data_IF_786434313126
#
_entry.id   IF_786434313126
#
_cell.length_a   1.000
_cell.length_b   1.000
_cell.length_c   1.000
_cell.angle_alpha   90.00
_cell.angle_beta   90.00
_cell.angle_gamma   90.00
#
_symmetry.space_group_name_H-M   'P 1'
#
loop_
_entity.id
_entity.type
_entity.pdbx_description
1 polymer ?
#
# COMPACT_ATOMS: atom_id res chain seq x y z
N UNK A 1 -11.95 -7.19 31.44
CA UNK A 1 -10.24 -6.31 31.03
C UNK A 1 -10.80 -5.39 30.53
N UNK A 2 -9.41 -4.28 30.78
CA UNK A 2 -10.32 -3.39 29.72
C UNK A 2 -9.40 -3.20 28.65
N UNK A 3 -10.02 -2.94 27.64
CA UNK A 3 -10.02 -3.10 26.38
C UNK A 3 -8.32 -2.26 25.96
N UNK A 4 -7.69 -2.91 25.00
CA UNK A 4 -6.53 -2.62 24.61
C UNK A 4 -6.73 -0.98 23.63
N UNK A 5 -6.75 -0.29 24.06
CA UNK A 5 -6.87 0.82 22.96
C UNK A 5 -6.36 1.00 21.67
N UNK A 6 -4.83 0.40 21.47
CA UNK A 6 -4.44 0.60 20.12
C UNK A 6 -2.96 -0.04 20.12
N UNK A 7 -3.44 -1.19 19.34
CA UNK A 7 -1.61 -2.33 18.90
C UNK A 7 -0.58 -0.76 17.73
N UNK A 8 0.59 -0.86 18.24
CA UNK A 8 1.43 0.08 17.60
C UNK A 8 2.31 -0.96 16.64
N UNK A 9 2.39 -1.47 15.44
CA UNK A 9 3.15 -2.01 14.29
C UNK A 9 4.72 -1.20 14.30
N UNK A 10 5.75 -1.82 14.56
CA UNK A 10 7.20 -1.24 14.24
C UNK A 10 8.25 -2.28 13.75
N UNK A 11 8.48 -2.21 12.53
CA UNK A 11 9.43 -3.18 12.10
C UNK A 11 10.84 -2.07 11.94
N UNK A 12 11.58 -2.84 12.67
CA UNK A 12 12.99 -1.75 12.97
C UNK A 12 13.87 -2.57 13.08
N UNK A 13 15.41 -2.29 12.49
CA UNK A 13 16.71 -2.77 11.78
C UNK A 13 17.54 -1.27 13.14
N UNK A 14 17.61 -0.40 13.45
CA UNK A 14 17.73 0.55 14.33
C UNK A 14 17.56 0.50 16.14
N UNK A 15 18.60 0.12 16.78
CA UNK A 15 18.29 -0.34 17.85
C UNK A 15 17.93 1.08 18.89
N UNK A 16 18.45 1.84 18.49
CA UNK A 16 18.44 3.24 19.00
C UNK A 16 17.57 4.35 18.71
N UNK A 17 17.11 4.23 17.71
CA UNK A 17 15.73 4.50 17.34
C UNK A 17 14.42 4.21 18.09
N UNK A 18 14.30 2.62 17.97
CA UNK A 18 13.69 2.05 18.48
C UNK A 18 13.12 2.40 19.81
N UNK A 19 14.86 2.73 20.17
CA UNK A 19 13.93 2.80 22.15
C UNK A 19 14.10 3.77 22.43
N UNK A 20 14.36 4.68 21.63
CA UNK A 20 13.92 6.42 21.86
C UNK A 20 12.59 6.55 21.60
N UNK A 21 11.58 5.50 20.89
CA UNK A 21 10.62 5.21 20.26
C UNK A 21 9.56 5.04 21.72
N UNK A 22 10.37 3.79 22.04
CA UNK A 22 10.03 3.09 22.70
C UNK A 22 9.95 4.35 24.53
N UNK A 23 10.76 4.89 24.69
CA UNK A 23 10.67 5.99 25.96
C UNK A 23 9.75 7.28 25.42
N UNK A 24 9.39 6.75 24.29
CA UNK A 24 8.22 8.54 24.14
C UNK A 24 7.27 7.37 24.85
N UNK A 25 6.75 6.51 24.15
CA UNK A 25 5.56 5.56 24.32
C UNK A 25 5.65 5.85 26.25
N UNK A 26 6.79 5.44 26.35
CA UNK A 26 6.73 4.80 28.35
C UNK A 26 6.29 6.46 28.87
N UNK A 27 7.11 7.75 28.21
CA UNK A 27 6.96 8.97 29.23
C UNK A 27 5.92 10.15 28.94
N UNK A 28 5.45 9.59 27.44
CA UNK A 28 4.17 10.40 26.95
C UNK A 28 3.05 9.56 26.85
N UNK A 29 2.56 8.65 27.15
CA UNK A 29 1.43 8.04 27.12
C UNK A 29 0.46 8.52 28.65
N UNK A 30 -0.83 8.45 28.53
CA UNK A 30 -1.28 9.27 30.13
C UNK A 30 -1.63 7.53 30.45
N UNK A 31 -2.37 6.33 30.24
CA UNK A 31 -2.25 5.49 30.70
C UNK A 31 -1.93 3.81 29.59
N UNK A 32 -1.06 3.75 29.95
CA UNK A 32 0.13 2.97 29.36
C UNK A 32 -0.11 1.19 29.28
N UNK A 33 -1.69 0.97 30.17
CA UNK A 33 -1.89 -0.04 30.60
C UNK A 33 -2.91 -1.05 28.79
N UNK A 34 -3.52 0.17 28.04
CA UNK A 34 -4.00 0.45 27.13
C UNK A 34 -3.15 0.34 26.03
N UNK A 35 -1.95 0.23 25.86
CA UNK A 35 -1.30 0.22 24.49
C UNK A 35 -0.39 -1.20 24.21
N UNK A 36 -0.55 -1.64 23.43
CA UNK A 36 0.22 -3.02 22.51
C UNK A 36 1.34 -2.34 21.97
N UNK A 37 2.71 -2.78 21.89
CA UNK A 37 3.70 -2.44 20.66
C UNK A 37 3.97 -3.72 20.16
N UNK A 38 3.67 -4.13 18.91
CA UNK A 38 4.68 -5.36 18.21
C UNK A 38 5.49 -4.57 17.60
N UNK A 39 6.98 -5.23 17.68
CA UNK A 39 8.14 -4.72 17.65
C UNK A 39 8.58 -6.07 16.79
N UNK A 40 9.22 -5.46 15.28
CA UNK A 40 9.38 -6.48 14.73
C UNK A 40 10.84 -6.44 14.00
N UNK A 41 12.23 -7.59 14.05
CA UNK A 41 13.35 -7.33 13.84
C UNK A 41 13.90 -8.26 13.17
N UNK A 42 14.78 -7.91 12.41
CA UNK A 42 15.15 -9.04 11.60
C UNK A 42 16.37 -10.04 11.88
N UNK A 43 16.19 -11.76 12.08
CA UNK A 43 17.25 -12.61 12.58
C UNK A 43 18.32 -12.16 12.07
N UNK A 44 19.05 -11.33 11.13
CA UNK A 44 20.41 -11.37 11.23
C UNK A 44 21.17 -10.37 12.13
N UNK A 45 20.48 -9.75 13.30
CA UNK A 45 20.66 -9.02 14.09
C UNK A 45 20.34 -9.59 15.40
N UNK A 46 21.27 -10.62 15.67
CA UNK A 46 20.96 -11.31 17.21
C UNK A 46 21.16 -10.30 18.74
N UNK A 47 22.97 -9.94 18.25
CA UNK A 47 22.55 -8.86 19.39
C UNK A 47 21.86 -7.88 19.57
N UNK A 48 20.70 -7.21 18.88
CA UNK A 48 19.99 -6.26 19.06
C UNK A 48 18.31 -7.38 19.35
N UNK A 49 18.29 -8.32 18.56
CA UNK A 49 17.34 -9.25 19.49
C UNK A 49 17.51 -9.20 20.96
N UNK A 50 18.98 -9.85 21.61
CA UNK A 50 19.16 -9.71 22.66
C UNK A 50 19.15 -8.87 23.73
N UNK A 51 19.83 -7.52 22.99
CA UNK A 51 19.32 -6.36 23.70
C UNK A 51 18.16 -5.71 23.78
N UNK A 52 17.12 -5.80 23.13
CA UNK A 52 16.09 -5.30 22.99
C UNK A 52 15.06 -6.60 23.91
N UNK A 53 15.56 -7.99 24.35
CA UNK A 53 14.27 -9.01 25.16
C UNK A 53 15.06 -8.46 26.57
N UNK A 54 16.21 -7.88 27.01
CA UNK A 54 16.78 -7.30 28.24
C UNK A 54 15.59 -5.93 28.70
N UNK A 55 15.79 -5.02 27.33
CA UNK A 55 15.50 -3.66 27.48
C UNK A 55 13.48 -3.83 27.67
N UNK A 56 12.88 -4.51 26.97
CA UNK A 56 11.60 -4.85 27.03
C UNK A 56 11.01 -4.50 28.41
N UNK A 57 11.95 -5.55 29.08
CA UNK A 57 11.40 -6.08 30.51
C UNK A 57 10.69 -4.82 31.75
N UNK A 58 11.73 -3.29 31.26
CA UNK A 58 11.52 -2.61 32.04
C UNK A 58 10.71 -1.43 32.45
N UNK A 59 9.62 -2.14 30.97
CA UNK A 59 8.03 -1.19 30.70
C UNK A 59 7.05 -1.52 30.94
N UNK A 60 6.19 -1.31 31.52
CA UNK A 60 4.75 -1.49 32.18
C UNK A 60 3.61 -1.38 30.92
N UNK A 61 3.90 -1.58 30.02
CA UNK A 61 3.07 -1.87 28.72
C UNK A 61 3.39 -3.13 27.84
N UNK A 62 2.40 -3.61 27.19
CA UNK A 62 2.65 -5.01 26.19
C UNK A 62 3.42 -4.75 25.02
N UNK A 63 4.62 -5.15 25.27
CA UNK A 63 5.86 -5.60 24.07
C UNK A 63 5.80 -6.45 23.43
N UNK A 64 5.47 -7.25 22.44
CA UNK A 64 5.29 -8.43 21.83
C UNK A 64 6.73 -8.27 20.60
N UNK A 65 7.67 -9.24 21.05
CA UNK A 65 8.80 -9.15 19.55
C UNK A 65 8.81 -10.11 19.26
N UNK A 66 8.77 -9.91 17.57
CA UNK A 66 8.53 -10.45 16.82
C UNK A 66 9.86 -10.56 15.83
N UNK A 67 10.46 -12.13 15.19
CA UNK A 67 12.02 -12.25 14.73
C UNK A 67 11.68 -12.86 13.20
N UNK A 68 11.70 -12.09 11.98
CA UNK A 68 11.80 -12.89 11.21
C UNK A 68 13.33 -12.66 10.23
N UNK A 69 13.47 -13.73 8.74
CA UNK A 69 14.09 -13.40 8.14
C UNK A 69 14.34 -11.57 7.49
N UNK A 70 15.26 -11.49 7.37
CA UNK A 70 15.52 -10.42 6.72
C UNK A 70 15.08 -9.95 4.67
N UNK A 71 14.17 -10.29 4.20
CA UNK A 71 14.11 -10.47 3.16
C UNK A 71 13.95 -9.26 2.02
N UNK A 72 13.41 -8.91 0.80
CA UNK A 72 14.16 -7.72 0.07
C UNK A 72 13.96 -6.36 0.85
N UNK A 73 14.12 -6.51 2.10
CA UNK A 73 14.31 -5.18 2.88
C UNK A 73 12.53 -4.56 2.64
N UNK A 74 12.66 -2.73 2.29
CA UNK A 74 11.49 -2.10 2.13
C UNK A 74 10.42 -2.70 1.00
N UNK A 75 11.03 -3.35 0.07
CA UNK A 75 9.93 -3.89 -0.71
C UNK A 75 9.04 -4.99 -0.88
N UNK A 76 9.66 -5.69 0.37
CA UNK A 76 8.84 -6.62 0.87
C UNK A 76 7.75 -6.98 2.33
N UNK A 77 8.21 -5.17 2.77
CA UNK A 77 7.58 -4.44 3.67
C UNK A 77 6.07 -5.21 4.53
N UNK A 78 5.38 -5.27 3.19
CA UNK A 78 4.14 -5.92 3.32
C UNK A 78 3.91 -7.81 3.89
N UNK A 79 4.79 -8.12 3.89
CA UNK A 79 5.00 -9.53 4.41
C UNK A 79 4.99 -9.57 5.85
N UNK A 80 6.07 -8.65 6.42
CA UNK A 80 6.63 -8.38 7.88
C UNK A 80 5.15 -7.64 8.17
N UNK A 81 4.88 -6.59 7.70
CA UNK A 81 3.31 -5.57 8.07
C UNK A 81 2.48 -6.88 7.89
N UNK A 82 2.00 -7.93 7.24
CA UNK A 82 0.83 -8.78 7.93
C UNK A 82 1.72 -10.04 8.70
N UNK A 83 2.96 -10.24 9.23
CA UNK A 83 3.18 -11.11 9.89
C UNK A 83 2.71 -10.25 11.68
N UNK A 84 2.90 -8.96 11.25
CA UNK A 84 2.81 -8.27 12.76
C UNK A 84 1.18 -8.23 12.86
N UNK A 85 0.34 -7.68 11.76
CA UNK A 85 -0.90 -7.84 11.71
C UNK A 85 -1.68 -9.06 12.81
N UNK A 86 -1.09 -10.25 12.13
CA UNK A 86 -1.89 -11.45 12.82
C UNK A 86 -1.22 -11.93 13.94
N UNK A 87 -0.68 -10.97 14.87
CA UNK A 87 -0.07 -11.32 16.16
C UNK A 87 -0.98 -10.55 17.21
N UNK A 88 -1.48 -9.30 16.56
CA UNK A 88 -2.06 -8.12 17.26
C UNK A 88 -2.97 -8.78 18.48
N UNK A 89 -3.23 -7.75 19.28
CA UNK A 89 -4.15 -7.99 20.70
C UNK A 89 -5.28 -7.49 20.10
N UNK A 90 -6.37 -9.34 20.35
CA UNK A 90 -7.52 -9.11 19.94
C UNK A 90 -9.10 -8.32 20.08
N UNK A 91 -8.23 -7.49 21.04
CA UNK A 91 -9.38 -6.34 21.78
C UNK A 91 -8.88 -5.14 21.33
N UNK A 92 -8.03 -4.99 20.73
CA UNK A 92 -7.38 -3.57 20.07
C UNK A 92 -8.52 -2.95 18.99
N UNK A 93 -8.52 -1.51 19.68
CA UNK A 93 -9.52 -1.14 18.92
C UNK A 93 -8.62 -0.09 17.87
N UNK A 94 -7.72 0.39 18.21
CA UNK A 94 -7.14 0.94 17.11
C UNK A 94 -5.93 0.12 17.07
N UNK A 95 -5.31 0.26 15.48
CA UNK A 95 -3.94 -0.26 14.76
C UNK A 95 -2.82 1.11 14.15
N UNK A 96 -1.87 1.07 14.52
CA UNK A 96 -1.10 2.22 13.82
C UNK A 96 0.18 1.63 13.17
N UNK A 97 0.48 1.29 12.11
CA UNK A 97 2.13 1.47 11.58
C UNK A 97 2.80 2.14 11.56
N UNK A 98 4.20 1.94 11.91
CA UNK A 98 4.57 2.90 11.94
C UNK A 98 6.39 2.78 12.29
N UNK A 99 6.55 3.89 11.40
CA UNK A 99 8.47 3.81 11.80
C UNK A 99 9.16 4.16 12.91
N UNK A 100 10.50 3.20 13.06
CA UNK A 100 11.07 3.66 14.50
C UNK A 100 11.95 5.20 14.93
N UNK A 101 11.72 6.20 13.96
CA UNK A 101 11.91 6.93 14.16
C UNK A 101 10.83 8.15 14.43
N UNK A 102 9.85 7.77 14.34
CA UNK A 102 8.38 8.43 14.82
C UNK A 102 8.40 8.99 16.69
N UNK A 103 8.04 10.03 17.23
CA UNK A 103 8.15 10.16 18.68
C UNK A 103 6.45 10.98 18.35
N UNK A 104 6.21 10.28 19.85
CA UNK A 104 4.89 10.40 20.57
C UNK A 104 4.49 11.61 21.12
N UNK A 105 4.04 12.59 21.03
CA UNK A 105 3.69 13.79 21.94
C UNK A 105 2.64 13.64 23.36
N UNK A 106 3.14 14.20 23.72
CA UNK A 106 2.43 13.96 25.15
C UNK A 106 1.07 13.77 25.33
N UNK A 107 0.69 12.94 26.03
CA UNK A 107 -0.92 12.38 26.40
C UNK A 107 -1.57 12.16 24.66
N UNK A 108 -0.99 11.54 23.81
CA UNK A 108 -1.19 11.47 22.82
C UNK A 108 -2.54 10.12 22.58
N UNK A 109 -2.48 9.26 23.23
CA UNK A 109 -3.58 8.24 23.58
C UNK A 109 -4.87 9.00 24.35
N UNK A 110 -4.79 10.27 24.67
CA UNK A 110 -6.16 10.92 25.61
C UNK A 110 -6.56 11.28 23.72
N UNK A 111 -5.87 11.78 22.92
CA UNK A 111 -6.14 12.44 21.70
C UNK A 111 -6.90 11.56 20.80
N UNK A 112 -6.50 10.21 20.69
CA UNK A 112 -7.02 8.97 20.03
C UNK A 112 -8.25 8.88 21.05
N UNK A 113 -8.33 8.62 22.46
CA UNK A 113 -9.68 8.21 23.08
C UNK A 113 -10.87 9.04 22.50
N UNK A 114 -10.71 10.19 22.31
CA UNK A 114 -11.69 10.90 21.79
C UNK A 114 -12.46 10.42 20.47
N UNK A 115 -11.91 9.60 19.80
CA UNK A 115 -12.22 8.71 18.77
C UNK A 115 -12.57 7.68 19.07
N UNK A 116 -12.95 7.00 20.21
CA UNK A 116 -13.50 5.93 20.24
C UNK A 116 -15.18 5.72 20.38
N UNK A 117 -15.65 4.76 19.46
CA UNK A 117 -16.96 5.26 18.63
C UNK A 117 -17.42 6.11 18.21
N UNK A 118 -16.82 7.25 17.01
CA UNK A 118 -17.14 8.27 16.69
C UNK A 118 -17.64 8.01 15.55
N UNK A 119 -17.66 6.70 15.20
CA UNK A 119 -19.20 6.16 14.74
C UNK A 119 -19.38 4.23 15.32
N UNK A 120 -20.70 4.71 14.72
CA UNK A 120 -21.68 3.38 15.77
C UNK A 120 -21.31 2.34 15.24
N UNK A 121 -20.47 1.79 13.89
CA UNK A 121 -19.91 0.82 13.29
C UNK A 121 -18.93 0.71 13.37
N UNK A 122 -18.00 1.34 14.34
CA UNK A 122 -16.58 1.48 14.63
C UNK A 122 -15.80 1.16 13.42
N UNK A 123 -16.19 1.97 11.79
CA UNK A 123 -15.57 1.18 10.44
C UNK A 123 -14.50 2.73 10.17
N UNK A 124 -13.63 3.19 11.14
CA UNK A 124 -13.22 4.39 10.20
C UNK A 124 -11.28 4.74 10.05
N UNK A 125 -10.67 5.72 10.00
CA UNK A 125 -9.21 6.14 9.55
C UNK A 125 -9.09 7.12 10.45
N UNK A 126 -8.14 7.76 11.19
CA UNK A 126 -7.59 8.91 11.93
C UNK A 126 -6.69 9.11 11.07
N UNK A 127 -6.56 10.17 10.46
CA UNK A 127 -5.18 11.26 9.50
C UNK A 127 -4.46 12.00 10.33
N UNK A 128 -2.99 11.82 10.25
CA UNK A 128 -1.72 12.23 11.35
C UNK A 128 -1.43 12.76 10.98
N UNK A 129 -0.91 12.58 9.64
CA UNK A 129 0.35 13.26 8.66
C UNK A 129 0.31 15.25 8.56
N UNK A 130 1.30 15.43 7.56
CA UNK A 130 0.81 16.58 7.10
C UNK A 130 0.02 16.10 6.09
N UNK A 131 -0.29 15.44 5.42
CA UNK A 131 -1.39 14.90 4.26
C UNK A 131 -2.59 15.27 5.07
N UNK A 132 -2.99 14.85 6.34
CA UNK A 132 -4.02 14.81 6.79
C UNK A 132 -5.60 15.90 6.06
N UNK A 133 -5.18 17.31 5.53
CA UNK A 133 -6.13 17.64 5.21
C UNK A 133 -6.13 17.33 3.66
N UNK A 134 -5.82 16.64 3.21
CA UNK A 134 -5.79 16.44 1.59
C UNK A 134 -6.93 15.40 0.97
N UNK A 135 -7.70 16.26 0.46
CA UNK A 135 -8.85 15.22 -0.35
C UNK A 135 -8.10 14.80 -1.59
N UNK A 136 -8.51 13.76 -2.40
CA UNK A 136 -7.75 13.60 -3.35
C UNK A 136 -8.68 13.70 -4.90
N UNK A 137 -8.46 14.19 -5.87
CA UNK A 137 -9.04 14.55 -7.10
C UNK A 137 -8.87 13.22 -7.70
N UNK A 138 -8.01 12.39 -7.92
CA UNK A 138 -7.49 11.55 -8.68
C UNK A 138 -6.58 10.34 -7.97
N UNK A 139 -6.80 9.12 -8.30
CA UNK A 139 -6.02 7.75 -7.47
C UNK A 139 -4.31 7.99 -8.03
N UNK A 140 -4.05 9.06 -9.29
CA UNK A 140 -2.92 9.16 -9.01
C UNK A 140 -2.01 10.24 -7.47
N UNK A 141 -2.84 11.03 -7.16
CA UNK A 141 -2.20 11.46 -6.00
C UNK A 141 -2.39 10.82 -5.08
N UNK A 142 -3.58 10.14 -4.52
CA UNK A 142 -3.32 9.01 -3.87
C UNK A 142 -1.75 8.32 -3.71
N UNK A 143 -0.77 7.98 -4.43
CA UNK A 143 0.08 7.17 -4.47
C UNK A 143 1.34 7.95 -4.33
N UNK A 144 1.36 8.93 -4.73
CA UNK A 144 2.87 10.23 -4.63
C UNK A 144 2.87 10.99 -2.92
N UNK A 145 1.26 10.91 -2.93
CA UNK A 145 1.21 12.28 -1.40
C UNK A 145 -0.21 11.47 -0.32
N UNK A 146 -0.03 10.06 -0.16
CA UNK A 146 -0.91 9.21 1.18
C UNK A 146 -0.53 9.91 2.07
N UNK A 147 -1.78 9.80 2.84
CA UNK A 147 -1.62 9.81 4.20
C UNK A 147 -0.84 8.87 5.01
N UNK A 148 -0.09 9.09 5.03
CA UNK A 148 1.32 8.77 5.94
C UNK A 148 1.03 8.20 7.61
N UNK A 149 0.92 6.87 8.40
CA UNK A 149 0.67 6.81 9.50
C UNK A 149 -0.75 6.95 10.23
N UNK A 150 -1.35 6.63 9.44
CA UNK A 150 -2.93 6.88 9.58
C UNK A 150 -3.58 5.66 10.67
N UNK A 151 -4.10 6.03 11.88
CA UNK A 151 -4.25 5.07 12.95
C UNK A 151 -6.15 4.90 11.91
N UNK A 152 -6.03 3.08 11.98
CA UNK A 152 -7.21 2.17 11.61
C UNK A 152 -7.85 1.74 12.72
N UNK A 153 -9.10 1.68 12.67
CA UNK A 153 -9.91 1.15 13.51
C UNK A 153 -9.67 -0.77 13.04
N UNK A 154 -9.55 -1.39 14.34
CA UNK A 154 -8.93 -2.98 14.21
C UNK A 154 -9.89 -3.33 12.69
N UNK A 155 -10.97 -2.87 13.18
CA UNK A 155 -12.23 -3.80 12.26
C UNK A 155 -11.85 -3.19 10.54
N UNK A 156 -11.66 -1.56 10.56
CA UNK A 156 -11.36 -1.60 8.93
C UNK A 156 -10.19 -2.51 8.78
N UNK A 157 -9.20 -2.68 9.20
CA UNK A 157 -8.17 -3.74 9.06
C UNK A 157 -8.61 -5.35 8.37
N UNK A 158 -9.43 -5.74 9.66
CA UNK A 158 -9.93 -7.13 9.32
C UNK A 158 -10.85 -7.33 8.04
N UNK A 159 -11.48 -6.11 7.74
CA UNK A 159 -12.40 -6.31 6.55
C UNK A 159 -11.72 -5.79 5.16
N UNK A 160 -10.09 -5.23 5.46
CA UNK A 160 -9.32 -4.79 4.29
C UNK A 160 -8.57 -6.13 4.37
N UNK A 161 -8.22 -7.05 5.33
CA UNK A 161 -7.23 -8.48 5.75
C UNK A 161 -5.93 -7.67 5.34
N UNK A 162 -5.88 -6.83 6.52
CA UNK A 162 -4.21 -6.03 6.88
C UNK A 162 -4.17 -4.67 6.06
N UNK A 163 -2.92 -4.56 5.63
CA UNK A 163 -2.53 -3.87 4.95
C UNK A 163 -1.69 -3.96 3.33
N UNK A 164 -2.54 -4.93 3.00
CA UNK A 164 -2.65 -5.27 1.56
C UNK A 164 -1.25 -5.37 1.08
N UNK A 165 -0.88 -6.03 -0.07
CA UNK A 165 0.37 -6.47 -0.80
C UNK A 165 0.73 -5.20 -1.71
N UNK A 166 1.54 -4.07 -0.78
CA UNK A 166 2.06 -2.75 -1.20
C UNK A 166 2.87 -2.58 -1.03
N UNK A 167 3.71 -2.05 -1.47
CA UNK A 167 5.18 -1.43 -0.81
C UNK A 167 4.28 0.07 -0.04
N UNK A 168 3.49 0.81 0.42
CA UNK A 168 3.12 1.78 0.92
C UNK A 168 1.74 1.32 1.49
N UNK A 169 1.76 0.80 2.40
CA UNK A 169 0.43 0.30 3.21
C UNK A 169 -0.42 1.20 3.46
N UNK A 170 0.03 2.60 3.81
CA UNK A 170 -0.47 4.23 3.45
C UNK A 170 -1.20 3.86 2.07
N UNK A 171 -0.44 4.07 1.03
CA UNK A 171 -1.16 4.24 -0.33
C UNK A 171 -2.25 3.23 -0.76
N UNK A 172 -2.44 1.55 -0.12
CA UNK A 172 -3.28 0.76 -0.10
C UNK A 172 -4.66 1.23 0.85
N UNK A 173 -4.41 1.57 1.87
CA UNK A 173 -5.59 2.14 2.80
C UNK A 173 -6.14 3.35 2.05
N UNK A 174 -5.45 4.48 1.90
CA UNK A 174 -5.79 5.57 1.11
C UNK A 174 -6.56 5.19 -0.16
N UNK A 175 -6.40 4.34 -0.64
CA UNK A 175 -6.91 3.57 -2.25
C UNK A 175 -8.13 3.14 -1.95
N UNK A 176 -8.14 2.51 -1.18
CA UNK A 176 -9.68 2.23 -0.22
C UNK A 176 -10.22 3.19 0.12
N UNK A 177 -9.97 4.37 0.79
CA UNK A 177 -10.86 5.29 1.11
C UNK A 177 -11.35 5.94 0.16
N UNK A 178 -10.35 6.56 -0.69
CA UNK A 178 -10.64 7.12 -2.23
C UNK A 178 -11.85 6.53 -3.20
N UNK A 179 -11.94 5.02 -2.99
CA UNK A 179 -12.97 4.67 -3.81
C UNK A 179 -14.40 3.96 -2.67
N UNK A 180 -13.85 4.27 -2.21
CA UNK A 180 -15.42 5.01 -0.45
C UNK A 180 -15.98 6.21 -1.23
N UNK A 181 -15.05 6.89 -1.25
CA UNK A 181 -15.39 8.16 -0.94
C UNK A 181 -15.89 8.84 -2.31
N UNK A 182 -15.99 7.80 -3.17
CA UNK A 182 -16.11 7.39 -4.80
C UNK A 182 -17.46 7.37 -4.89
N UNK A 183 -18.13 6.34 -4.15
CA UNK A 183 -19.93 6.22 -3.70
C UNK A 183 -19.83 4.76 -4.61
N UNK A 184 -20.69 4.22 -5.16
CA UNK A 184 -21.48 3.01 -5.55
C UNK A 184 -21.36 3.04 -7.13
N UNK A 185 -21.49 4.28 -8.02
CA UNK A 185 -21.93 4.09 -9.02
C UNK A 185 -20.59 5.14 -9.74
N UNK A 186 -19.67 5.40 -9.16
CA UNK A 186 -19.12 6.86 -9.86
C UNK A 186 -18.25 6.53 -11.21
N UNK A 187 -18.10 5.83 -11.60
CA UNK A 187 -17.29 5.24 -12.68
C UNK A 187 -17.50 5.54 -14.04
N UNK A 188 -18.85 5.31 -14.27
CA UNK A 188 -19.22 5.29 -15.30
C UNK A 188 -20.65 6.72 -15.09
N UNK A 189 -20.70 7.24 -13.71
CA UNK A 189 -21.55 8.48 -14.00
C UNK A 189 -20.58 9.71 -13.20
N UNK A 190 -21.01 10.89 -13.74
CA UNK A 190 -20.41 12.30 -13.65
C UNK A 190 -21.27 12.13 -12.47
N UNK A 191 -22.09 11.51 -11.72
CA UNK A 191 -22.99 11.59 -10.44
C UNK A 191 -22.28 10.57 -9.21
N UNK A 192 -22.03 11.08 -8.19
CA UNK A 192 -21.17 10.47 -6.80
C UNK A 192 -22.86 10.04 -6.56
N UNK A 193 -22.91 8.93 -6.68
CA UNK A 193 -24.00 7.87 -6.07
C UNK A 193 -23.39 7.22 -4.18
N UNK A 194 -24.01 7.79 -3.34
CA UNK A 194 -23.47 7.70 -1.99
C UNK A 194 -22.20 7.59 -1.81
N UNK A 195 -21.62 8.81 -1.97
CA UNK A 195 -20.30 8.71 -1.28
C UNK A 195 -20.03 8.65 0.17
N UNK A 196 -19.28 7.80 0.49
CA UNK A 196 -18.82 7.59 2.24
C UNK A 196 -17.80 8.55 2.52
N UNK A 197 -18.03 8.75 3.25
CA UNK A 197 -15.75 9.81 4.24
C UNK A 197 -16.02 8.94 5.07
N UNK A 198 -14.78 7.81 5.56
CA UNK A 198 -14.68 7.66 6.71
C UNK A 198 -12.91 7.97 7.19
N UNK A 199 -12.53 9.16 7.02
CA UNK A 199 -11.16 9.47 6.63
C UNK A 199 -11.35 10.78 8.04
N UNK A 200 -10.76 10.81 8.98
CA UNK A 200 -11.42 11.81 9.95
C UNK A 200 -9.72 12.87 10.40
N UNK A 201 -9.50 13.77 10.37
CA UNK A 201 -8.19 14.56 10.70
C UNK A 201 -8.23 14.94 11.61
N UNK A 202 -7.25 14.77 12.43
CA UNK A 202 -6.92 14.59 13.55
C UNK A 202 -5.79 15.95 13.98
N UNK A 203 -6.51 16.87 14.75
CA UNK A 203 -6.29 18.38 14.87
C UNK A 203 -4.86 18.53 15.85
N UNK A 204 -5.03 18.04 16.92
CA UNK A 204 -4.19 17.30 17.76
C UNK A 204 -3.08 16.64 17.08
N UNK A 205 -1.13 17.15 17.67
CA UNK A 205 -0.03 16.35 16.98
C UNK A 205 -0.32 15.23 18.20
N UNK A 206 -0.71 14.22 17.20
CA UNK A 206 0.16 13.20 18.06
C UNK A 206 1.14 12.50 18.06
N UNK A 207 1.73 12.78 16.87
CA UNK A 207 3.61 12.52 16.32
C UNK A 207 3.99 13.90 16.12
N UNK A 208 5.56 13.40 16.49
CA UNK A 208 6.56 14.07 15.51
C UNK A 208 7.50 13.33 14.86
N UNK A 209 9.00 13.76 14.69
CA UNK A 209 9.85 13.28 13.81
C UNK A 209 9.21 12.38 12.41
N UNK A 210 8.31 12.86 12.33
CA UNK A 210 7.91 11.91 10.88
C UNK A 210 8.69 12.19 9.29
N UNK A 211 9.82 12.02 9.24
CA UNK A 211 10.82 12.11 8.56
C UNK A 211 10.46 10.60 7.53
N UNK A 212 9.94 11.17 6.33
CA UNK A 212 10.03 10.32 5.25
C UNK A 212 10.64 10.27 4.76
N UNK A 213 11.79 9.06 4.64
CA UNK A 213 12.87 8.97 4.32
C UNK A 213 14.54 9.14 4.12
N UNK A 214 15.25 8.39 5.06
CA UNK A 214 16.37 9.08 5.35
C UNK A 214 17.05 9.30 3.94
N UNK A 215 18.01 10.71 3.85
CA UNK A 215 18.78 10.77 2.44
C UNK A 215 19.76 10.06 2.25
N UNK A 216 19.46 9.22 1.03
CA UNK A 216 20.54 9.17 0.42
C UNK A 216 21.54 9.61 -0.18
N UNK A 217 22.77 10.05 0.22
CA UNK A 217 23.73 10.66 0.22
C UNK A 217 24.55 10.00 -1.46
N UNK A 218 24.01 8.73 -1.73
CA UNK A 218 24.68 8.27 -3.37
C UNK A 218 23.01 8.82 -4.22
N UNK A 219 23.44 9.61 -5.15
CA UNK A 219 22.57 9.72 -6.43
C UNK A 219 22.28 8.40 -6.88
N UNK A 220 23.43 7.60 -7.05
CA UNK A 220 22.67 6.47 -7.81
C UNK A 220 21.68 5.49 -7.09
N UNK A 221 21.79 5.03 -5.59
CA UNK A 221 21.02 4.46 -4.96
C UNK A 221 19.91 5.33 -4.70
N UNK A 222 19.50 6.99 -5.14
CA UNK A 222 18.01 7.78 -5.27
C UNK A 222 17.27 7.32 -6.36
N UNK A 223 18.51 7.31 -7.70
CA UNK A 223 17.93 6.99 -9.09
C UNK A 223 17.20 5.14 -9.24
N UNK A 224 17.88 4.54 -8.64
CA UNK A 224 17.32 2.87 -8.28
C UNK A 224 16.27 3.21 -7.49
N UNK A 225 16.23 3.95 -6.40
CA UNK A 225 14.99 3.77 -5.31
C UNK A 225 13.63 4.22 -6.13
N UNK A 226 13.89 5.45 -6.80
CA UNK A 226 12.67 6.14 -7.43
C UNK A 226 12.16 5.46 -8.42
N UNK A 227 13.43 4.59 -9.33
CA UNK A 227 13.01 3.36 -10.40
C UNK A 227 11.91 2.43 -9.69
N UNK A 228 12.15 1.76 -8.98
CA UNK A 228 11.65 0.86 -8.29
C UNK A 228 10.17 1.92 -7.21
N UNK A 229 9.74 2.73 -6.54
CA UNK A 229 8.62 3.32 -6.37
C UNK A 229 7.67 3.69 -7.86
N UNK A 230 8.47 4.10 -8.85
CA UNK A 230 7.70 4.31 -9.83
C UNK A 230 7.18 2.83 -10.72
N UNK A 231 7.78 1.81 -10.46
CA UNK A 231 7.38 0.82 -10.77
C UNK A 231 6.02 0.31 -9.78
N UNK A 232 6.41 0.43 -8.26
CA UNK A 232 5.54 0.38 -7.69
C UNK A 232 4.08 0.89 -8.06
N UNK A 233 4.00 2.47 -8.11
CA UNK A 233 3.05 3.23 -8.24
C UNK A 233 2.61 2.54 -9.66
N UNK A 234 2.92 1.96 -10.86
CA UNK A 234 2.09 1.87 -12.08
C UNK A 234 1.29 0.75 -11.58
N UNK A 235 2.02 -0.35 -10.84
CA UNK A 235 1.29 -1.34 -10.39
C UNK A 235 0.16 -0.67 -9.50
N UNK A 236 0.18 -0.12 -8.58
CA UNK A 236 -0.75 0.03 -7.92
C UNK A 236 -2.24 0.59 -8.39
N UNK A 237 -1.51 1.67 -9.56
CA UNK A 237 -2.65 1.65 -10.88
C UNK A 237 -3.15 0.65 -11.60
N UNK A 238 -2.64 -0.15 -11.49
CA UNK A 238 -3.15 -1.57 -12.72
C UNK A 238 -4.52 -1.34 -12.28
N UNK A 239 -5.31 -2.04 -13.64
CA UNK A 239 -7.03 -2.77 -13.42
C UNK A 239 -7.08 -3.52 -12.06
N UNK A 240 -6.44 -4.25 -12.29
CA UNK A 240 -6.60 -5.46 -10.84
C UNK A 240 -6.33 -5.04 -10.02
N UNK A 241 -5.38 -4.24 -9.47
CA UNK A 241 -5.14 -3.94 -7.70
C UNK A 241 -6.13 -2.44 -7.73
N UNK A 242 -6.50 -1.52 -8.80
CA UNK A 242 -7.53 -0.41 -8.46
C UNK A 242 -8.87 -1.95 -8.25
N UNK A 243 -9.28 -2.30 -9.22
CA UNK A 243 -10.55 -3.56 -9.07
C UNK A 243 -10.10 -4.05 -7.51
N UNK A 244 -9.58 -4.79 -6.96
CA UNK A 244 -9.24 -5.10 -5.77
C UNK A 244 -9.18 -3.77 -4.53
N UNK A 245 -8.71 -3.47 -4.85
CA UNK A 245 -9.27 -1.55 -3.76
C UNK A 245 -10.57 -1.01 -3.82
N UNK A 246 -11.29 -1.36 -5.00
CA UNK A 246 -12.59 -1.10 -5.06
C UNK A 246 -13.23 -1.75 -4.05
N UNK A 247 -12.92 -3.33 -4.02
CA UNK A 247 -13.53 -4.29 -3.66
C UNK A 247 -13.54 -4.26 -2.32
N UNK A 248 -12.43 -4.05 -1.33
CA UNK A 248 -12.18 -3.87 -0.41
C UNK A 248 -13.54 -2.25 0.46
N UNK A 249 -13.40 -1.41 -0.69
CA UNK A 249 -14.22 -0.37 -0.47
C UNK A 249 -15.65 -0.51 -0.67
N UNK A 250 -16.12 -1.58 -1.05
CA UNK A 250 -17.60 -1.58 -1.65
C UNK A 250 -17.58 -3.27 -0.05
N UNK A 251 -16.88 -4.11 0.50
CA UNK A 251 -16.90 -4.67 1.32
C UNK A 251 -17.61 -3.52 2.75
N UNK A 252 -16.54 -2.95 3.00
CA UNK A 252 -16.21 -1.54 4.34
C UNK A 252 -17.92 -0.72 4.01
N UNK A 253 -18.19 -0.63 2.41
CA UNK A 253 -19.26 0.42 2.57
C UNK A 253 -21.12 -0.94 2.92
N UNK A 254 -20.90 -1.86 2.61
CA UNK A 254 -22.20 -3.03 3.14
C UNK A 254 -21.95 -3.01 4.33
N UNK A 255 -20.81 -3.22 5.30
CA UNK A 255 -20.89 -3.68 6.63
C UNK A 255 -21.30 -2.09 7.08
N UNK A 256 -21.29 -0.89 6.61
CA UNK A 256 -21.92 0.15 7.34
C UNK A 256 -22.97 0.40 7.04
N UNK A 257 -23.25 -0.04 5.45
CA UNK A 257 -25.46 -0.52 5.46
C UNK A 257 -25.87 -1.37 6.19
N UNK A 258 -25.51 -2.22 6.68
CA UNK A 258 -25.84 -3.47 7.08
C UNK A 258 -25.83 -3.29 9.25
N UNK A 259 -25.35 -1.88 9.59
CA UNK A 259 -25.28 -1.89 11.19
C UNK A 259 -25.89 -0.65 10.55
N UNK A 260 -25.96 0.07 10.37
CA UNK A 260 -27.39 1.23 9.59
C UNK A 260 -28.72 0.72 9.60
N UNK A 261 -29.03 -0.37 8.67
CA UNK A 261 -30.35 -1.65 8.41
C UNK A 261 -30.26 -2.21 10.07
N UNK A 262 -29.54 -2.05 11.40
CA UNK A 262 -29.01 -2.67 12.33
C UNK A 262 -29.76 -4.40 12.27
N UNK A 263 -28.99 -4.69 10.94
CA UNK A 263 -28.81 -6.16 10.85
C UNK A 263 -27.91 -6.73 11.83
N UNK A 264 -29.07 -8.03 12.70
CA UNK A 264 -27.68 -8.62 13.44
C UNK A 264 -27.18 -10.10 12.95
N UNK A 265 -28.06 -10.51 11.86
CA UNK A 265 -27.47 -11.37 11.28
C UNK A 265 -27.70 -11.07 9.57
N UNK A 266 -26.13 -11.20 9.18
CA UNK A 266 -26.17 -11.01 7.36
C UNK A 266 -24.75 -11.59 7.33
N UNK A 267 -24.49 -11.62 6.07
CA UNK A 267 -24.10 -12.24 5.33
C UNK A 267 -23.67 -11.11 3.68
N UNK A 268 -22.06 -10.83 3.71
CA UNK A 268 -21.55 -10.43 2.26
C UNK A 268 -21.46 -11.62 1.18
N UNK A 269 -21.91 -11.89 -0.19
CA UNK A 269 -21.22 -12.69 -0.96
C UNK A 269 -21.23 -12.45 -2.36
N UNK A 270 -19.70 -12.57 -2.39
CA UNK A 270 -19.11 -12.09 -3.89
C UNK A 270 -19.50 -13.11 -4.76
N UNK A 271 -19.90 -12.39 -6.28
CA UNK A 271 -19.82 -12.98 -7.32
C UNK A 271 -18.24 -12.12 -7.98
N UNK A 272 -17.24 -13.46 -8.21
CA UNK A 272 -16.49 -13.05 -8.79
C UNK A 272 -16.24 -12.91 -10.52
N UNK A 273 -17.03 -13.61 -10.92
CA UNK A 273 -17.77 -13.11 -12.69
C UNK A 273 -18.09 -11.76 -12.75
N UNK A 274 -18.80 -11.94 -12.26
CA UNK A 274 -19.95 -10.20 -12.26
C UNK A 274 -19.39 -8.98 -11.86
N UNK A 275 -18.58 -8.98 -11.01
CA UNK A 275 -17.65 -8.21 -10.57
C UNK A 275 -18.58 -7.73 -9.04
N UNK A 276 -19.50 -8.28 -8.75
CA UNK A 276 -20.21 -7.69 -7.76
C UNK A 276 -20.30 -8.58 -6.03
N UNK A 277 -20.75 -7.30 -5.61
CA UNK A 277 -20.75 -8.02 -3.83
C UNK A 277 -22.81 -8.09 -3.47
N UNK A 278 -23.23 -8.49 -2.70
CA UNK A 278 -24.40 -9.07 -2.49
C UNK A 278 -24.58 -8.79 -1.37
N UNK A 279 -25.32 -7.64 -0.15
CA UNK A 279 -25.50 -8.10 1.28
C UNK A 279 -27.25 -8.41 1.52
N UNK A 280 -27.42 -10.01 2.25
CA UNK A 280 -28.09 -10.47 2.38
C UNK A 280 -28.50 -10.48 4.15
N UNK A 281 -29.93 -10.13 4.11
CA UNK A 281 -30.03 -10.69 5.70
C UNK A 281 -30.43 -12.02 6.05
N UNK A 282 -29.87 -12.99 6.42
CA UNK A 282 -29.80 -14.44 6.39
C UNK A 282 -30.72 -14.98 7.05
N UNK A 283 -31.57 -14.03 7.99
CA UNK A 283 -32.83 -14.03 9.08
C UNK A 283 -34.10 -14.26 8.34
N UNK A 284 -33.98 -13.60 7.30
CA UNK A 284 -35.25 -12.78 6.65
C UNK A 284 -34.89 -13.65 5.13
N UNK A 285 -33.65 -14.13 5.11
CA UNK A 285 -33.16 -14.88 3.66
C UNK A 285 -33.37 -13.78 2.73
N UNK A 286 -33.55 -12.46 3.04
CA UNK A 286 -33.45 -11.60 1.96
C UNK A 286 -32.55 -10.88 1.53
N UNK A 287 -32.28 -10.70 0.04
CA UNK A 287 -31.35 -9.83 -0.65
C UNK A 287 -31.71 -8.52 0.29
N UNK A 288 -30.77 -7.20 0.42
CA UNK A 288 -30.52 -6.41 0.62
C UNK A 288 -30.43 -5.03 -0.42
N UNK A 289 -29.10 -5.48 -0.96
CA UNK A 289 -28.16 -4.33 -2.02
C UNK A 289 -27.45 -4.98 -2.50
N UNK A 290 -27.17 -4.70 -3.80
CA UNK A 290 -26.14 -5.56 -4.52
C UNK A 290 -25.07 -4.26 -5.15
N UNK A 291 -23.99 -4.41 -4.59
CA UNK A 291 -22.82 -3.11 -5.35
C UNK A 291 -21.82 -4.21 -6.70
N UNK A 292 -21.17 -3.09 -7.31
CA UNK A 292 -20.17 -3.58 -8.43
C UNK A 292 -19.16 -2.95 -7.88
N UNK A 293 -18.22 -3.84 -7.75
CA UNK A 293 -16.82 -3.75 -7.59
C UNK A 293 -15.99 -3.30 -8.95
N UNK A 294 -16.60 -3.59 -10.20
CA UNK A 294 -15.82 -3.49 -11.10
C UNK A 294 -15.24 -1.92 -11.36
N UNK A 295 -14.02 -1.31 -11.67
CA UNK A 295 -13.65 -0.06 -12.57
C UNK A 295 -13.55 -0.01 -13.77
N UNK A 296 -13.68 1.00 -14.72
CA UNK A 296 -12.93 0.75 -15.84
C UNK A 296 -11.70 0.62 -16.09
N UNK A 297 -11.39 -0.16 -17.50
CA UNK A 297 -9.58 -0.51 -17.39
C UNK A 297 -8.83 0.65 -17.22
N UNK A 298 -9.45 2.09 -18.14
CA UNK A 298 -8.80 3.25 -17.99
C UNK A 298 -8.62 4.15 -16.86
N UNK A 299 -9.63 3.84 -16.04
CA UNK A 299 -9.34 4.91 -15.16
C UNK A 299 -7.76 5.05 -14.27
N UNK A 300 -7.05 4.05 -13.92
CA UNK A 300 -5.64 4.10 -13.56
C UNK A 300 -4.61 4.42 -14.77
N UNK A 301 -5.02 3.96 -15.90
CA UNK A 301 -4.45 4.05 -17.19
C UNK A 301 -3.87 5.82 -17.15
N UNK A 302 -4.33 6.52 -16.79
CA UNK A 302 -3.94 7.71 -17.67
C UNK A 302 -2.53 8.30 -16.50
N UNK A 303 -3.04 7.95 -15.26
CA UNK A 303 -1.86 8.68 -14.12
C UNK A 303 -0.71 7.55 -14.05
N UNK A 304 -1.05 5.90 -14.73
CA UNK A 304 0.12 4.96 -15.08
C UNK A 304 0.98 5.67 -16.47
N UNK A 305 0.49 6.61 -17.34
CA UNK A 305 1.88 7.09 -18.40
C UNK A 305 2.04 8.48 -17.82
N UNK A 306 1.73 9.09 -16.85
CA UNK A 306 2.53 9.98 -16.40
C UNK A 306 3.86 8.86 -15.43
N UNK A 307 3.57 8.67 -14.62
CA UNK A 307 4.58 7.27 -13.88
C UNK A 307 5.61 6.45 -14.76
N UNK A 308 4.54 6.01 -15.92
CA UNK A 308 5.87 5.82 -16.98
C UNK A 308 6.85 6.33 -17.60
N UNK A 309 6.17 7.61 -17.91
CA UNK A 309 7.17 9.03 -18.51
C UNK A 309 7.77 9.64 -16.92
N UNK A 310 8.05 9.56 -16.05
CA UNK A 310 8.94 9.35 -14.67
C UNK A 310 9.67 8.45 -14.88
N UNK A 311 9.71 7.37 -14.80
CA UNK A 311 10.44 6.07 -14.98
C UNK A 311 10.92 6.20 -16.09
N UNK A 312 10.90 6.24 -16.81
CA UNK A 312 11.73 6.66 -18.26
C UNK A 312 12.66 7.43 -18.63
N UNK A 313 12.25 8.58 -17.65
CA UNK A 313 13.26 9.95 -17.21
C UNK A 313 14.32 9.16 -16.77
N UNK A 314 13.77 9.01 -15.63
CA UNK A 314 14.93 8.55 -14.54
C UNK A 314 15.72 6.89 -15.43
N UNK A 315 15.18 6.41 -16.00
CA UNK A 315 16.41 5.09 -16.83
C UNK A 315 16.91 6.08 -17.81
N UNK A 316 16.98 6.94 -18.65
CA UNK A 316 17.57 7.70 -19.25
C UNK A 316 18.67 8.49 -18.44
N UNK A 317 18.81 9.10 -16.95
CA UNK A 317 19.41 9.02 -16.45
C UNK A 317 20.70 8.15 -15.78
N UNK A 318 19.65 6.84 -15.74
CA UNK A 318 20.68 6.37 -15.31
C UNK A 318 21.81 5.21 -16.67
N UNK A 319 20.99 5.21 -18.24
CA UNK A 319 21.70 4.84 -19.05
C UNK A 319 22.81 5.56 -19.86
N UNK A 320 22.89 7.17 -19.53
CA UNK A 320 22.62 8.33 -20.01
C UNK A 320 24.81 8.17 -20.17
N UNK A 321 25.40 8.17 -18.97
CA UNK A 321 26.56 7.93 -18.90
C UNK A 321 26.96 6.43 -19.66
N UNK A 322 26.68 5.38 -19.40
CA UNK A 322 27.16 4.11 -20.44
C UNK A 322 26.67 4.68 -21.90
N UNK A 323 25.72 5.20 -22.39
CA UNK A 323 25.22 5.77 -24.01
C UNK A 323 26.47 6.50 -24.26
N UNK A 324 26.83 7.69 -23.42
CA UNK A 324 28.32 8.45 -23.77
C UNK A 324 29.38 7.47 -23.51
N UNK A 325 29.78 6.30 -23.14
CA UNK A 325 30.58 5.55 -23.36
C UNK A 325 30.92 4.70 -24.18
N UNK A 326 29.49 4.29 -25.03
CA UNK A 326 29.43 3.61 -26.22
C UNK A 326 29.68 4.55 -27.22
N UNK A 327 28.91 5.82 -27.26
CA UNK A 327 29.16 6.31 -28.59
C UNK A 327 30.54 7.11 -28.67
N UNK A 328 31.33 7.03 -27.24
CA UNK A 328 32.70 7.58 -27.19
C UNK A 328 33.97 6.37 -27.82
N UNK A 329 33.57 4.97 -27.49
CA UNK A 329 33.96 3.88 -27.93
C UNK A 329 33.71 3.45 -29.61
N UNK A 330 32.89 3.79 -30.06
CA UNK A 330 31.88 3.50 -31.28
C UNK A 330 32.90 4.65 -32.38
N UNK A 331 33.98 5.82 -31.85
CA UNK A 331 34.79 6.59 -32.32
C UNK A 331 33.77 7.43 -33.57
N UNK A 332 32.74 7.49 -33.29
CA UNK A 332 31.62 8.06 -33.69
C UNK A 332 32.15 9.98 -33.60
N UNK A 333 33.01 10.17 -32.73
CA UNK A 333 34.39 11.76 -33.05
C UNK A 333 34.45 11.55 -34.24
N UNK A 334 34.14 10.77 -35.62
CA UNK A 334 34.47 11.24 -36.82
C UNK A 334 33.18 11.67 -37.36
N UNK A 335 31.81 11.33 -37.26
CA UNK A 335 30.61 11.83 -37.44
C UNK A 335 30.25 13.21 -36.73
N UNK A 336 30.71 13.16 -35.34
CA UNK A 336 30.34 13.99 -34.88
C UNK A 336 30.66 15.21 -33.98
N UNK A 337 31.59 15.21 -34.48
CA UNK A 337 33.18 15.91 -34.24
C UNK A 337 32.46 17.50 -34.92
N UNK A 338 31.93 17.82 -35.88
CA UNK A 338 31.15 19.03 -35.77
C UNK A 338 30.07 19.47 -34.66
N UNK A 339 29.33 18.54 -34.18
CA UNK A 339 28.70 18.74 -33.24
C UNK A 339 29.40 18.52 -31.92
N UNK A 340 31.05 18.17 -31.55
CA UNK A 340 31.57 17.96 -30.31
C UNK A 340 31.68 19.71 -29.80
N UNK A 341 32.37 20.25 -30.94
CA UNK A 341 32.50 21.71 -30.50
C UNK A 341 31.53 22.49 -29.57
N UNK A 342 30.47 22.50 -30.42
CA UNK A 342 28.74 22.75 -30.24
C UNK A 342 28.48 22.39 -28.26
N UNK A 343 28.73 20.69 -28.39
CA UNK A 343 28.70 20.17 -26.88
C UNK A 343 29.42 20.29 -26.19
N UNK A 344 30.54 21.08 -25.83
CA UNK A 344 31.32 21.64 -24.32
C UNK A 344 30.39 22.44 -23.39
N UNK A 345 30.12 23.95 -24.68
CA UNK A 345 28.65 24.92 -24.15
C UNK A 345 27.28 24.11 -23.94
N UNK A 346 27.04 23.77 -24.95
CA UNK A 346 25.61 22.38 -24.82
C UNK A 346 25.45 21.72 -23.81
N UNK A 347 26.21 21.05 -23.34
CA UNK A 347 25.69 20.08 -22.79
C UNK A 347 24.59 20.19 -21.76
N UNK A 348 24.20 21.37 -21.24
CA UNK A 348 23.01 21.95 -20.98
C UNK A 348 21.80 22.05 -22.35
N UNK A 349 22.24 22.20 -23.04
CA UNK A 349 20.80 22.86 -23.86
C UNK A 349 20.99 21.71 -24.90
N UNK A 350 21.52 20.43 -24.97
CA UNK A 350 21.05 19.55 -25.75
C UNK A 350 20.43 18.39 -24.66
N UNK A 351 20.47 18.11 -23.35
CA UNK A 351 19.70 18.31 -22.58
C UNK A 351 18.53 18.84 -22.28
N UNK A 352 18.50 19.79 -22.34
CA UNK A 352 17.67 21.00 -22.52
C UNK A 352 16.50 20.31 -23.65
N UNK A 353 17.35 20.51 -25.07
CA UNK A 353 16.58 20.30 -26.25
C UNK A 353 16.01 18.92 -26.61
N UNK A 354 16.66 17.86 -26.23
CA UNK A 354 16.34 16.45 -25.54
C UNK A 354 15.20 16.31 -25.36
N UNK A 355 15.13 17.01 -23.76
CA UNK A 355 13.68 17.20 -22.58
C UNK A 355 12.78 17.94 -23.74
N UNK A 356 13.04 18.91 -23.59
CA UNK A 356 12.18 19.87 -24.70
C UNK A 356 11.48 18.88 -25.68
N UNK A 357 12.48 18.04 -26.74
CA UNK A 357 12.02 17.14 -27.84
C UNK A 357 11.19 16.04 -27.53
N UNK A 358 11.46 15.55 -26.29
CA UNK A 358 10.46 14.57 -25.92
C UNK A 358 9.34 15.06 -24.94
N UNK A 359 9.59 16.49 -24.45
CA UNK A 359 8.64 16.95 -24.15
C UNK A 359 7.76 17.62 -25.18
N UNK A 360 7.82 17.56 -26.42
CA UNK A 360 7.29 18.29 -27.44
C UNK A 360 6.43 17.54 -27.99
N UNK A 361 7.58 15.89 -28.17
CA UNK A 361 7.08 14.77 -28.72
C UNK A 361 5.42 13.92 -27.87
N UNK A 362 6.20 14.11 -26.45
CA UNK A 362 5.07 13.60 -25.63
C UNK A 362 3.88 14.33 -25.41
N UNK A 363 3.51 15.74 -25.21
CA UNK A 363 2.47 16.60 -25.32
C UNK A 363 1.37 16.14 -26.24
N UNK A 364 1.79 16.43 -27.48
CA UNK A 364 0.85 16.37 -28.85
C UNK A 364 0.73 14.69 -28.55
N UNK A 365 1.17 13.45 -28.38
CA UNK A 365 1.05 12.13 -28.58
C UNK A 365 -0.39 11.87 -27.27
N UNK A 366 0.19 11.83 -26.45
CA UNK A 366 -0.55 12.20 -25.19
C UNK A 366 -1.67 13.01 -25.22
N UNK A 367 -2.25 14.06 -25.80
CA UNK A 367 -3.47 14.75 -26.01
C UNK A 367 -3.97 14.13 -27.32
N UNK A 368 -3.34 13.73 -28.26
CA UNK A 368 -4.03 12.94 -29.62
C UNK A 368 -4.00 11.64 -29.21
N UNK A 369 -3.50 10.95 -27.97
CA UNK A 369 -4.36 9.84 -28.15
C UNK A 369 -5.49 9.88 -27.23
N UNK A 370 -5.40 11.11 -26.32
CA UNK A 370 -6.48 11.29 -25.02
C UNK A 370 -7.60 11.32 -25.29
N UNK A 371 -7.98 12.04 -26.35
CA UNK A 371 -9.25 12.56 -27.49
C UNK A 371 -9.95 11.87 -28.39
N UNK A 372 -9.63 10.49 -28.72
CA UNK A 372 -10.84 9.98 -29.55
C UNK A 372 -11.39 9.14 -28.76
N UNK A 373 -10.69 8.32 -27.12
CA UNK A 373 -10.91 7.43 -26.66
C UNK A 373 -11.85 7.27 -25.81
N UNK A 374 -12.77 8.64 -25.71
CA UNK A 374 -14.19 8.88 -24.66
C UNK A 374 -15.11 8.84 -25.32
N UNK A 375 -15.60 8.03 -26.50
CA UNK A 375 -16.91 8.45 -27.13
C UNK A 375 -16.94 6.91 -28.05
N UNK A 376 -16.71 6.14 -27.84
CA UNK A 376 -16.84 4.27 -28.79
C UNK A 376 -16.53 3.43 -27.78
N UNK A 377 -17.61 2.80 -26.93
CA UNK A 377 -17.40 1.51 -26.86
C UNK A 377 -18.74 1.13 -26.17
N UNK A 378 -19.81 0.57 -26.72
CA UNK A 378 -20.99 -0.34 -26.22
C UNK A 378 -20.07 -1.73 -26.00
N UNK A 379 -20.68 -2.14 -24.53
CA UNK A 379 -19.90 -3.60 -24.23
C UNK A 379 -20.85 -4.85 -24.83
N UNK A 380 -20.42 -5.80 -25.12
CA UNK A 380 -21.17 -6.97 -25.89
C UNK A 380 -21.06 -7.86 -24.77
N UNK A 381 -21.87 -8.27 -23.93
CA UNK A 381 -22.65 -8.89 -23.15
C UNK A 381 -22.73 -9.78 -23.68
N UNK A 382 -21.77 -11.34 -23.28
CA UNK A 382 -22.02 -12.65 -23.99
C UNK A 382 -22.65 -13.42 -22.67
N UNK A 383 -23.84 -13.61 -22.88
CA UNK A 383 -24.95 -14.34 -21.92
C UNK A 383 -24.57 -15.85 -22.35
N UNK A 384 -23.68 -16.47 -21.53
CA UNK A 384 -23.77 -17.70 -21.65
C UNK A 384 -23.85 -18.19 -20.03
N UNK A 385 -24.57 -19.02 -19.43
CA UNK A 385 -25.06 -19.91 -18.28
C UNK A 385 -23.38 -20.66 -17.75
N UNK A 386 -23.26 -19.81 -16.52
CA UNK A 386 -21.81 -20.70 -15.35
C UNK A 386 -22.98 -20.60 -14.12
N UNK A 387 -23.09 -21.82 -13.78
CA UNK A 387 -23.06 -21.93 -12.14
C UNK A 387 -22.29 -21.17 -11.56
N UNK A 388 -22.43 -20.60 -10.13
CA UNK A 388 -21.23 -19.99 -9.76
C UNK A 388 -20.86 -20.75 -9.03
N UNK A 389 -19.41 -20.83 -9.46
CA UNK A 389 -18.54 -21.72 -7.92
C UNK A 389 -17.39 -20.70 -7.45
N UNK A 390 -17.80 -20.59 -6.29
CA UNK A 390 -17.54 -19.84 -4.83
C UNK A 390 -18.20 -18.42 -4.80
N UNK A 391 -18.96 -18.89 -3.67
CA UNK A 391 -19.27 -18.16 -3.11
C UNK A 391 -18.57 -17.83 -1.83
N UNK A 392 -17.71 -16.53 -1.73
CA UNK A 392 -17.06 -15.92 -0.23
C UNK A 392 -18.11 -15.68 0.31
N UNK A 393 -18.50 -16.29 1.68
CA UNK A 393 -19.28 -15.26 2.72
C UNK A 393 -18.58 -14.94 3.99
N UNK A 394 -19.10 -13.78 3.74
CA UNK A 394 -19.04 -13.15 5.49
C UNK A 394 -19.90 -12.96 6.55
N UNK A 395 -19.48 -13.57 7.77
CA UNK A 395 -20.44 -13.90 8.54
C UNK A 395 -20.33 -12.80 9.54
N UNK A 396 -21.31 -11.85 10.09
CA UNK A 396 -21.33 -11.44 11.33
C UNK A 396 -21.28 -11.47 12.62
N UNK A 397 -21.48 -12.69 12.56
CA UNK A 397 -21.68 -12.90 14.43
C UNK A 397 -20.78 -13.65 15.14
N UNK A 398 -19.38 -13.34 14.19
CA UNK A 398 -18.16 -13.39 14.75
C UNK A 398 -17.12 -12.48 14.17
N UNK A 399 -16.62 -11.36 14.42
CA UNK A 399 -16.05 -10.63 13.48
C UNK A 399 -14.44 -10.94 13.22
N UNK A 400 -14.47 -11.86 14.31
CA UNK A 400 -12.97 -12.56 14.25
C UNK A 400 -12.51 -13.90 12.93
N UNK A 401 -12.91 -14.48 12.47
CA UNK A 401 -13.03 -15.58 11.57
C UNK A 401 -14.00 -15.27 10.13
N UNK A 402 -12.92 -14.56 9.33
CA UNK A 402 -13.07 -14.26 7.72
C UNK A 402 -12.86 -15.57 7.41
N UNK A 403 -13.96 -16.63 6.48
CA UNK A 403 -14.02 -17.54 6.71
C UNK A 403 -12.81 -17.96 5.10
N UNK A 404 -13.17 -16.59 4.43
CA UNK A 404 -12.48 -16.62 3.38
C UNK A 404 -11.01 -16.83 3.49
N UNK A 405 -10.45 -18.20 2.97
CA UNK A 405 -9.06 -18.49 2.70
C UNK A 405 -8.23 -17.79 1.77
N UNK A 406 -7.04 -17.63 2.50
CA UNK A 406 -6.04 -17.41 1.55
C UNK A 406 -5.87 -15.81 1.34
N UNK A 407 -4.93 -14.97 1.63
CA UNK A 407 -4.59 -13.19 1.22
C UNK A 407 -4.66 -13.48 -0.50
N UNK A 408 -5.55 -12.60 -0.90
CA UNK A 408 -5.75 -12.32 -2.50
C UNK A 408 -4.66 -11.49 -2.80
N UNK A 409 -3.07 -11.49 -3.08
CA UNK A 409 -2.12 -11.32 -3.72
C UNK A 409 -2.51 -10.46 -5.17
N UNK A 410 -2.65 -9.13 -5.00
CA UNK A 410 -2.86 -8.54 -6.46
C UNK A 410 -1.45 -8.41 -7.70
N UNK A 411 -0.35 -8.39 -6.65
CA UNK A 411 1.10 -8.65 -7.23
C UNK A 411 0.46 -9.32 -8.55
N UNK A 412 0.96 -8.51 -9.80
CA UNK A 412 1.14 -9.25 -10.66
C UNK A 412 2.47 -9.60 -11.55
N UNK A 413 2.66 -10.43 -12.29
CA UNK A 413 3.83 -10.61 -12.73
C UNK A 413 4.59 -9.44 -13.39
N UNK A 414 5.31 -8.97 -12.75
CA UNK A 414 5.71 -7.12 -12.79
C UNK A 414 7.49 -7.15 -12.97
N UNK A 415 7.95 -6.02 -12.78
CA UNK A 415 9.47 -5.92 -12.80
C UNK A 415 9.98 -6.33 -11.54
N UNK A 416 9.16 -6.41 -10.54
CA UNK A 416 9.92 -6.64 -8.93
C UNK A 416 9.91 -8.14 -8.89
N UNK A 417 8.59 -8.80 -9.03
CA UNK A 417 8.30 -10.41 -8.58
C UNK A 417 7.58 -10.47 -9.84
N UNK A 418 8.12 -12.41 -9.99
CA UNK A 418 7.45 -13.11 -11.01
C UNK A 418 6.65 -14.38 -10.20
N UNK A 419 5.33 -14.87 -10.69
CA UNK A 419 5.22 -15.68 -10.02
C UNK A 419 5.48 -17.31 -11.24
N UNK A 420 5.86 -18.10 -10.80
CA UNK A 420 6.50 -19.36 -11.26
C UNK A 420 5.57 -20.48 -10.67
N UNK A 421 5.17 -21.16 -10.99
CA UNK A 421 4.99 -22.75 -10.25
C UNK A 421 4.09 -22.03 -8.90
N UNK A 422 3.50 -21.17 -8.95
CA UNK A 422 2.34 -20.33 -7.98
C UNK A 422 3.01 -20.20 -6.87
N UNK A 423 4.57 -19.84 -6.97
CA UNK A 423 5.59 -18.90 -6.18
C UNK A 423 5.86 -17.79 -6.45
N UNK A 424 5.94 -16.99 -5.85
CA UNK A 424 6.43 -15.60 -6.03
C UNK A 424 7.93 -15.33 -5.62
N UNK A 425 8.88 -15.30 -6.93
CA UNK A 425 9.65 -15.36 -6.92
C UNK A 425 10.13 -13.70 -7.37
N UNK A 426 11.78 -13.30 -6.73
CA UNK A 426 12.18 -12.29 -7.22
C UNK A 426 12.40 -11.72 -8.72
N UNK A 427 12.47 -10.91 -9.49
CA UNK A 427 13.01 -10.65 -10.87
C UNK A 427 14.13 -10.79 -10.87
N UNK A 428 14.71 -10.86 -11.98
CA UNK A 428 16.67 -10.85 -12.48
C UNK A 428 16.92 -9.56 -12.17
N UNK A 429 15.82 -8.53 -12.85
CA UNK A 429 16.28 -7.14 -12.65
C UNK A 429 15.87 -6.57 -11.25
N UNK A 430 15.12 -7.18 -10.70
CA UNK A 430 14.88 -6.56 -9.38
C UNK A 430 15.88 -6.90 -7.82
N UNK A 431 16.59 -8.00 -8.46
CA UNK A 431 17.83 -8.77 -8.05
C UNK A 431 18.90 -8.19 -8.27
N UNK A 432 19.13 -7.54 -9.48
CA UNK A 432 20.16 -6.19 -9.67
C UNK A 432 20.32 -5.04 -8.94
N UNK A 433 19.21 -4.57 -8.88
CA UNK A 433 19.14 -3.45 -8.10
C UNK A 433 19.43 -3.38 -6.35
N UNK A 434 18.78 -5.00 -5.87
CA UNK A 434 19.01 -5.04 -4.67
C UNK A 434 20.17 -5.38 -4.10
N UNK A 435 21.25 -5.82 -5.28
CA UNK A 435 22.27 -6.26 -4.64
C UNK A 435 23.26 -4.90 -4.47
N UNK A 436 22.74 -4.10 -5.65
CA UNK A 436 23.65 -3.25 -5.63
C UNK A 436 23.48 -2.34 -4.55
N UNK A 437 22.26 -2.03 -3.65
CA UNK A 437 21.90 -1.20 -2.65
C UNK A 437 22.31 -2.23 -1.10
N UNK A 438 22.63 -3.35 -1.40
CA UNK A 438 23.20 -4.04 -0.35
C UNK A 438 21.54 -4.43 0.85
N UNK A 439 20.81 -4.74 -0.35
CA UNK A 439 19.41 -4.28 0.97
C UNK A 439 19.20 -6.15 1.22
N UNK A 440 20.16 -7.08 1.21
CA UNK A 440 19.77 -8.14 1.62
C UNK A 440 20.42 -9.03 0.89
N UNK A 441 20.80 -10.56 2.09
CA UNK A 441 21.67 -11.87 2.06
C UNK A 441 20.57 -12.62 1.55
N UNK A 442 19.51 -12.63 1.90
CA UNK A 442 18.01 -13.89 1.30
C UNK A 442 18.24 -14.50 0.34
N UNK A 443 17.94 -15.57 -0.06
CA UNK A 443 18.25 -16.59 -1.45
C UNK A 443 16.62 -16.43 -1.37
N UNK A 444 16.54 -16.89 -2.47
CA UNK A 444 15.31 -17.29 -3.65
C UNK A 444 14.35 -18.41 -2.72
N UNK A 445 15.06 -19.35 -2.27
CA UNK A 445 14.59 -20.14 -1.62
C UNK A 445 13.95 -20.06 0.02
N UNK A 446 14.71 -19.18 0.93
CA UNK A 446 14.66 -18.66 1.67
C UNK A 446 13.17 -17.17 2.02
N UNK A 447 13.64 -16.75 1.13
CA UNK A 447 12.42 -16.17 0.46
C UNK A 447 11.34 -16.42 0.31
N UNK A 448 11.34 -17.90 -0.49
CA UNK A 448 9.52 -18.24 -0.69
C UNK A 448 9.38 -19.51 0.32
N UNK A 449 10.03 -19.95 0.75
CA UNK A 449 9.68 -20.31 2.36
C UNK A 449 8.95 -19.58 3.29
N UNK A 450 9.70 -18.14 3.41
CA UNK A 450 9.52 -17.40 4.26
C UNK A 450 7.63 -16.81 4.31
N UNK A 451 7.90 -16.35 2.87
CA UNK A 451 7.06 -15.85 2.15
C UNK A 451 5.57 -17.12 2.66
N UNK A 452 5.62 -18.23 2.36
CA UNK A 452 5.01 -19.53 2.54
C UNK A 452 4.31 -19.39 4.28
N UNK A 453 5.31 -19.32 4.89
CA UNK A 453 5.21 -19.65 5.94
C UNK A 453 4.73 -18.47 6.37
N UNK A 454 4.58 -17.02 6.40
CA UNK A 454 3.87 -15.92 6.62
C UNK A 454 2.67 -16.03 6.33
N UNK A 455 1.88 -16.70 4.83
CA UNK A 455 0.97 -17.03 4.63
C UNK A 455 -0.01 -18.54 5.31
N UNK A 456 0.48 -19.56 5.72
CA UNK A 456 0.76 -20.52 6.72
C UNK A 456 -0.29 -20.94 5.65
N UNK A 457 -1.31 -21.38 5.02
CA UNK A 457 -1.96 -21.65 4.05
C UNK A 457 -2.12 -21.74 2.44
N UNK A 458 -1.16 -21.05 2.06
CA UNK A 458 -1.15 -20.69 0.77
C UNK A 458 -1.48 -19.34 0.99
N UNK A 459 -1.11 -18.55 -0.58
CA UNK A 459 -1.89 -16.96 -0.81
C UNK A 459 -2.55 -17.62 -2.51
N UNK A 460 -3.71 -16.86 -2.37
CA UNK A 460 -4.56 -17.34 -3.94
C UNK A 460 -3.17 -15.43 -4.57
N UNK A 461 -2.67 -16.22 -5.39
CA UNK A 461 -2.49 -14.83 -6.05
C UNK A 461 -3.53 -14.70 -7.38
N UNK A 462 -4.24 -13.70 -7.89
CA UNK A 462 -5.52 -13.78 -8.67
C UNK A 462 -4.83 -13.92 -9.59
N UNK A 463 -4.87 -15.32 -10.29
CA UNK A 463 -4.20 -16.10 -11.55
C UNK A 463 -5.25 -16.55 -12.38
#
# INVERSE_FOLDING_TARGET
>A
MEQCLISVIVPSRRPNELLQLITTIDHNTFDKSQIELIIKIDEDQPEFTASIQEIITNYDFTIKLLTSPRLYGYFTMWANNHLCFTHLDNDAYFVLLLTDEARFEKDWDKSLRKYHGFYNDHIFRLKLSHAKYLNYYNIGQVNYLPDSFSVLTRKWLELTNGYGDCWGSDVFTQSISYHLGRGIGSFASPFIKEPISRDIPVNERVLSNLEIFGDSSNELTLLCKNLIMYDEWIRTLSYKTQRMHCYYARLIYLNIIAHQLQLEHFEIRQNIFTKQLLLTDTQLNQEIIKVSYNVPRLYGSIPQLGFKYFKYRVQIKLFYPLLLRILKLFSLNTLLKPFASLAKGCKKIVLNKINQFIEILYHPLVQKALFPICFFFKPRISSNLLQPREIVIYNSSQPGKIQSKEPILALDSGSLFKVKNKSLIPSKFFKKIIAKCNYTSCSDEEFEQHINKIFSNGYKTDI
#
